data_IF_916055107510
#
_entry.id   IF_916055107510
#
_cell.length_a   1.000
_cell.length_b   1.000
_cell.length_c   1.000
_cell.angle_alpha   90.00
_cell.angle_beta   90.00
_cell.angle_gamma   90.00
#
_symmetry.space_group_name_H-M   'P 1'
#
loop_
_entity.id
_entity.type
_entity.pdbx_description
1 polymer ?
#
# COMPACT_ATOMS: atom_id res chain seq x y z
N UNK A 1 -42.74 12.08 -0.83
CA UNK A 1 -41.47 12.10 -0.18
C UNK A 1 -41.16 11.06 0.33
N UNK A 2 -41.56 9.77 0.63
CA UNK A 2 -41.49 8.23 0.96
C UNK A 2 -41.05 7.22 -0.65
N UNK A 3 -41.35 7.88 -1.71
CA UNK A 3 -41.38 7.36 -3.00
C UNK A 3 -39.90 7.37 -3.74
N UNK A 4 -39.64 8.83 -2.98
CA UNK A 4 -38.43 8.68 -3.64
C UNK A 4 -36.75 8.46 -3.14
N UNK A 5 -37.08 8.23 -1.70
CA UNK A 5 -36.45 7.84 -0.64
C UNK A 5 -36.37 5.99 -0.99
N UNK A 6 -37.59 5.77 -0.66
CA UNK A 6 -37.51 3.92 -1.75
C UNK A 6 -36.77 3.79 -2.87
N UNK A 7 -36.74 5.08 -3.81
CA UNK A 7 -35.98 4.98 -5.18
C UNK A 7 -34.58 4.51 -4.67
N UNK A 8 -33.80 5.87 -4.13
CA UNK A 8 -32.68 5.81 -3.69
C UNK A 8 -32.13 4.44 -3.37
N UNK A 9 -32.93 4.08 -2.20
CA UNK A 9 -32.67 2.46 -1.43
C UNK A 9 -32.30 1.46 -2.40
N UNK A 10 -33.06 1.85 -3.10
CA UNK A 10 -33.05 0.68 -4.48
C UNK A 10 -32.03 0.97 -5.65
N UNK A 11 -31.88 1.94 -5.87
CA UNK A 11 -30.98 1.91 -6.89
C UNK A 11 -29.52 1.66 -5.82
N UNK A 12 -29.56 2.25 -4.62
CA UNK A 12 -27.98 1.90 -3.55
C UNK A 12 -27.76 0.19 -3.69
N UNK A 13 -29.11 -0.32 -3.16
CA UNK A 13 -28.88 -1.88 -2.97
C UNK A 13 -28.67 -2.50 -4.25
N UNK A 14 -28.99 -2.21 -5.38
CA UNK A 14 -28.31 -2.73 -6.49
C UNK A 14 -27.32 -2.24 -7.39
N UNK A 15 -26.62 -1.31 -6.86
CA UNK A 15 -25.24 -1.23 -6.50
C UNK A 15 -24.18 -1.83 -5.73
N UNK A 16 -24.70 -2.00 -4.53
CA UNK A 16 -23.87 -2.96 -3.96
C UNK A 16 -24.31 -4.49 -4.27
N UNK A 17 -25.40 -5.22 -4.79
CA UNK A 17 -25.28 -6.29 -5.27
C UNK A 17 -24.38 -6.66 -6.95
N UNK A 18 -24.76 -5.59 -7.40
CA UNK A 18 -23.57 -5.49 -8.26
C UNK A 18 -22.26 -5.54 -8.47
N UNK A 19 -21.52 -4.93 -7.28
CA UNK A 19 -20.41 -4.86 -6.19
C UNK A 19 -19.90 -6.02 -6.05
N UNK A 20 -20.95 -6.96 -4.96
CA UNK A 20 -20.89 -8.27 -4.52
C UNK A 20 -20.61 -9.02 -5.64
N UNK A 21 -21.66 -9.00 -6.82
CA UNK A 21 -21.08 -10.11 -7.81
C UNK A 21 -20.02 -9.97 -8.45
N UNK A 22 -19.74 -8.48 -8.77
CA UNK A 22 -18.30 -8.53 -9.18
C UNK A 22 -17.26 -9.37 -8.35
N UNK A 23 -17.49 -8.77 -6.98
CA UNK A 23 -16.09 -9.74 -6.27
C UNK A 23 -16.50 -11.15 -5.80
N UNK A 24 -17.54 -11.84 -6.02
CA UNK A 24 -17.92 -13.12 -6.13
C UNK A 24 -17.13 -13.79 -7.29
N UNK A 25 -17.47 -13.12 -8.78
CA UNK A 25 -16.98 -13.16 -9.67
C UNK A 25 -15.10 -13.27 -10.10
N UNK A 26 -14.81 -12.45 -9.48
CA UNK A 26 -13.72 -12.17 -8.79
C UNK A 26 -13.04 -13.39 -7.74
N UNK A 27 -14.04 -13.84 -7.01
CA UNK A 27 -13.38 -14.81 -6.12
C UNK A 27 -13.64 -16.37 -6.61
N UNK A 28 -14.36 -16.47 -7.74
CA UNK A 28 -14.38 -17.41 -8.39
C UNK A 28 -13.74 -17.37 -9.29
N UNK A 29 -12.83 -16.79 -9.14
CA UNK A 29 -11.51 -17.26 -10.63
C UNK A 29 -10.10 -16.82 -9.66
N UNK A 30 -10.36 -17.97 -8.89
CA UNK A 30 -9.01 -18.42 -8.04
C UNK A 30 -8.06 -18.86 -9.38
N UNK A 31 -7.40 -17.62 -9.90
CA UNK A 31 -6.57 -18.08 -10.78
C UNK A 31 -5.17 -19.40 -9.78
N UNK A 32 -4.89 -20.04 -10.09
CA UNK A 32 -3.70 -21.28 -9.29
C UNK A 32 -2.83 -19.91 -10.26
N UNK A 33 -1.27 -20.12 -9.71
CA UNK A 33 -0.16 -19.41 -9.23
C UNK A 33 0.51 -19.51 -11.17
N UNK A 34 -0.07 -20.74 -11.85
CA UNK A 34 0.43 -21.01 -13.05
C UNK A 34 -0.03 -20.27 -14.51
N UNK A 35 -1.72 -19.88 -13.58
CA UNK A 35 -2.61 -19.19 -14.74
C UNK A 35 -2.43 -17.67 -14.42
N UNK A 36 -2.08 -17.46 -13.37
CA UNK A 36 -1.60 -15.89 -12.76
C UNK A 36 -0.06 -15.31 -14.03
N UNK A 37 1.05 -16.72 -14.24
CA UNK A 37 2.34 -16.32 -14.21
C UNK A 37 1.79 -16.54 -16.36
N UNK A 38 1.22 -17.19 -16.56
CA UNK A 38 0.24 -17.10 -17.74
C UNK A 38 0.20 -15.86 -18.63
N UNK A 39 -1.02 -14.96 -17.60
CA UNK A 39 -1.46 -14.26 -17.67
C UNK A 39 -0.93 -12.86 -17.74
N UNK A 40 0.11 -12.84 -16.90
CA UNK A 40 1.05 -11.79 -16.89
C UNK A 40 1.94 -12.15 -18.11
N UNK A 41 2.25 -12.70 -18.91
CA UNK A 41 3.13 -12.96 -20.07
C UNK A 41 4.60 -12.65 -19.67
N UNK A 42 4.76 -12.33 -18.43
CA UNK A 42 6.45 -12.06 -18.47
C UNK A 42 7.25 -13.29 -17.53
N UNK A 43 8.00 -13.35 -17.38
CA UNK A 43 8.99 -14.47 -16.83
C UNK A 43 8.85 -14.12 -15.36
N UNK A 44 9.13 -14.67 -14.42
CA UNK A 44 9.28 -14.42 -13.23
C UNK A 44 10.92 -13.68 -13.19
N UNK A 45 11.80 -13.80 -13.44
CA UNK A 45 13.04 -13.17 -12.90
C UNK A 45 12.48 -11.88 -13.57
N UNK A 46 11.85 -11.34 -14.79
CA UNK A 46 11.64 -10.14 -15.33
C UNK A 46 10.65 -9.36 -14.11
N UNK A 47 9.48 -9.99 -14.04
CA UNK A 47 8.53 -9.76 -12.69
C UNK A 47 9.11 -9.47 -10.80
N UNK A 48 10.00 -10.26 -10.53
CA UNK A 48 10.74 -9.87 -9.61
C UNK A 48 11.81 -8.60 -9.75
N UNK A 49 13.04 -8.59 -11.25
CA UNK A 49 13.57 -7.33 -11.06
C UNK A 49 12.81 -6.25 -10.96
N UNK A 50 11.40 -6.02 -11.23
CA UNK A 50 10.42 -4.81 -11.77
C UNK A 50 10.19 -4.77 -10.55
N UNK A 51 9.65 -5.66 -9.50
CA UNK A 51 9.03 -5.58 -8.31
C UNK A 51 10.28 -4.78 -7.39
N UNK A 52 11.26 -5.43 -7.23
CA UNK A 52 12.14 -5.22 -6.20
C UNK A 52 12.79 -3.49 -6.58
N UNK A 53 12.93 -3.00 -7.98
CA UNK A 53 13.46 -1.53 -8.61
C UNK A 53 12.06 -1.19 -7.96
N UNK A 54 11.24 -1.01 -8.04
CA UNK A 54 9.61 -0.34 -7.51
C UNK A 54 9.91 -0.29 -5.98
N UNK A 55 9.92 -1.34 -5.76
CA UNK A 55 10.08 -1.27 -3.67
C UNK A 55 11.40 -0.35 -3.77
N UNK A 56 12.59 -0.36 -4.03
CA UNK A 56 13.59 0.57 -3.38
C UNK A 56 12.98 2.08 -4.08
N UNK A 57 12.42 2.12 -4.90
CA UNK A 57 11.97 4.03 -5.02
C UNK A 57 11.08 4.37 -4.42
N UNK A 58 10.61 3.36 -3.87
CA UNK A 58 8.78 4.25 -3.11
C UNK A 58 10.20 3.81 -1.89
N UNK A 59 10.51 2.87 -1.55
CA UNK A 59 11.50 3.46 -0.15
C UNK A 59 12.47 4.60 0.14
N UNK A 60 13.32 4.88 -1.38
CA UNK A 60 13.88 6.17 -1.47
C UNK A 60 12.92 7.28 -1.12
N UNK A 61 11.96 7.18 -1.79
CA UNK A 61 10.81 8.34 -1.72
C UNK A 61 10.48 8.74 0.00
N UNK A 62 9.67 7.52 0.58
CA UNK A 62 9.34 7.45 2.01
C UNK A 62 10.63 7.72 2.80
N UNK A 63 11.88 7.90 2.74
CA UNK A 63 13.20 7.85 3.56
C UNK A 63 13.54 9.42 3.21
N UNK A 64 13.75 9.71 1.59
CA UNK A 64 13.63 11.40 1.65
C UNK A 64 12.78 12.37 2.30
N UNK A 65 11.26 11.89 2.22
CA UNK A 65 10.07 12.51 2.55
C UNK A 65 10.34 12.59 4.19
N UNK A 66 10.88 11.83 4.98
CA UNK A 66 10.98 11.93 5.96
C UNK A 66 12.10 12.80 6.67
N UNK A 67 13.01 12.53 6.29
CA UNK A 67 14.65 13.56 6.35
C UNK A 67 13.87 14.82 5.87
N UNK A 68 12.92 15.26 5.07
CA UNK A 68 12.58 16.90 4.80
C UNK A 68 11.38 16.88 5.80
N UNK A 69 10.61 16.20 6.78
CA UNK A 69 9.98 16.30 7.74
C UNK A 69 11.05 16.30 8.82
N UNK A 70 11.67 15.74 9.03
CA UNK A 70 12.66 16.09 10.11
C UNK A 70 13.33 17.41 10.46
N UNK A 71 13.49 17.33 8.81
CA UNK A 71 14.81 18.85 9.01
C UNK A 71 13.33 19.86 9.14
N UNK A 72 12.37 20.11 8.75
CA UNK A 72 11.50 21.09 8.92
C UNK A 72 10.95 21.26 10.30
N UNK A 73 10.71 19.47 11.64
CA UNK A 73 10.38 19.75 12.22
C UNK A 73 11.37 20.64 13.46
N UNK A 74 12.77 20.25 13.07
CA UNK A 74 13.90 21.06 13.85
C UNK A 74 14.22 22.24 13.86
N UNK A 75 13.69 22.68 12.48
CA UNK A 75 13.66 24.28 12.47
C UNK A 75 12.56 24.70 13.14
N UNK A 76 11.92 24.33 12.99
CA UNK A 76 10.40 24.56 13.96
C UNK A 76 10.89 24.57 15.23
N UNK A 77 11.64 23.91 15.76
CA UNK A 77 12.09 23.46 17.40
C UNK A 77 13.30 25.04 18.03
N UNK A 78 14.32 24.93 16.77
CA UNK A 78 14.83 25.62 16.82
C UNK A 78 14.34 27.75 16.95
N UNK A 79 13.62 27.42 16.31
CA UNK A 79 12.53 29.47 16.33
C UNK A 79 11.74 29.10 17.41
N UNK A 80 12.61 29.95 18.40
CA UNK A 80 11.48 30.32 19.90
C UNK A 80 10.89 31.09 19.79
N UNK A 81 11.18 31.75 18.38
CA UNK A 81 9.76 32.82 18.78
C UNK A 81 9.00 32.78 17.29
N UNK A 82 8.28 32.60 16.78
CA UNK A 82 7.31 32.53 15.39
C UNK A 82 5.87 32.96 15.77
N UNK A 83 5.68 33.59 14.81
CA UNK A 83 4.07 34.72 14.53
C UNK A 83 3.35 33.24 14.29
N UNK A 84 2.24 33.06 14.66
CA UNK A 84 0.81 32.21 14.96
C UNK A 84 0.89 32.07 13.15
N UNK A 85 0.76 32.81 12.49
CA UNK A 85 0.79 32.89 10.86
C UNK A 85 1.70 31.53 10.35
N UNK A 86 2.72 31.55 10.86
CA UNK A 86 3.86 31.08 10.32
C UNK A 86 4.17 29.67 10.60
N UNK A 87 3.62 29.40 12.42
CA UNK A 87 3.12 28.27 12.85
C UNK A 87 2.12 27.26 12.11
N UNK A 88 1.22 28.24 11.71
CA UNK A 88 0.14 26.75 11.42
C UNK A 88 0.28 26.70 9.62
N UNK A 89 1.05 27.63 9.32
CA UNK A 89 1.84 26.99 7.61
C UNK A 89 2.86 26.01 7.76
N UNK A 90 3.18 26.24 8.46
CA UNK A 90 4.28 25.03 9.10
C UNK A 90 3.60 23.49 9.28
N UNK A 91 2.91 23.84 10.42
CA UNK A 91 2.21 22.83 10.93
C UNK A 91 1.14 22.03 9.69
N UNK A 92 0.57 22.99 8.85
CA UNK A 92 0.04 22.17 7.74
C UNK A 92 1.07 21.34 6.90
N UNK A 93 2.36 22.39 6.29
CA UNK A 93 3.17 21.44 5.43
C UNK A 93 3.65 20.63 5.68
N UNK A 94 3.71 19.94 7.39
CA UNK A 94 4.17 19.15 7.91
C UNK A 94 3.11 17.70 7.70
N UNK A 95 2.09 18.39 8.16
CA UNK A 95 0.71 17.33 7.91
C UNK A 95 0.47 16.70 5.96
N UNK A 96 0.73 17.56 5.33
CA UNK A 96 1.17 16.94 3.59
C UNK A 96 2.25 16.09 3.56
N UNK A 97 3.05 16.58 4.33
CA UNK A 97 4.49 15.63 4.23
C UNK A 97 4.43 14.50 4.73
N UNK A 98 3.80 14.34 6.03
CA UNK A 98 3.07 12.98 6.66
C UNK A 98 2.25 12.29 5.79
N UNK A 99 1.65 13.06 5.06
CA UNK A 99 0.30 12.65 4.80
C UNK A 99 1.01 11.56 2.86
N UNK A 100 2.01 12.67 2.72
CA UNK A 100 2.80 11.67 1.72
C UNK A 100 3.47 10.19 1.98
N UNK A 101 4.46 10.66 3.09
CA UNK A 101 5.06 9.55 3.65
C UNK A 101 4.11 8.18 3.93
N UNK A 102 2.96 8.40 4.70
CA UNK A 102 1.45 7.29 4.72
C UNK A 102 1.88 6.61 3.53
N UNK A 103 1.23 7.70 2.12
CA UNK A 103 0.98 6.57 0.62
C UNK A 103 2.19 6.46 0.25
N UNK A 104 3.34 6.59 0.64
CA UNK A 104 4.60 5.88 -0.68
C UNK A 104 5.15 4.88 0.61
N UNK A 105 4.64 4.51 2.14
CA UNK A 105 4.63 3.37 2.84
C UNK A 105 3.40 2.37 2.05
N UNK A 106 2.23 2.60 2.17
CA UNK A 106 1.19 1.81 1.55
C UNK A 106 1.65 1.22 0.26
N UNK A 107 2.07 1.96 -0.80
CA UNK A 107 2.82 1.39 -2.19
C UNK A 107 4.16 0.77 -2.08
N UNK A 108 4.48 0.71 -1.09
CA UNK A 108 6.09 0.14 -0.74
C UNK A 108 5.74 -1.20 0.11
N UNK A 109 4.48 -1.63 0.98
CA UNK A 109 3.61 -2.57 1.49
C UNK A 109 3.11 -3.37 0.40
N UNK A 110 2.21 -2.69 -0.41
CA UNK A 110 1.91 -3.26 -2.02
C UNK A 110 2.84 -3.99 -2.71
N UNK A 111 3.81 -3.48 -2.95
CA UNK A 111 4.89 -4.35 -3.59
C UNK A 111 5.65 -5.14 -2.76
N UNK A 112 5.79 -5.15 -1.80
CA UNK A 112 6.20 -6.11 -1.00
C UNK A 112 5.33 -7.06 -0.72
N UNK A 113 4.23 -6.72 -0.80
CA UNK A 113 3.19 -8.52 -0.11
C UNK A 113 3.25 -8.95 -2.14
N UNK A 114 3.57 -8.20 -3.11
CA UNK A 114 3.52 -8.90 -4.47
C UNK A 114 5.17 -9.48 -4.66
N UNK A 115 6.06 -8.92 -3.54
CA UNK A 115 6.70 -9.63 -3.97
C UNK A 115 7.34 -10.99 -3.18
N UNK A 116 6.92 -11.04 -2.25
CA UNK A 116 5.89 -12.07 -1.40
C UNK A 116 5.40 -13.46 -2.02
N UNK A 117 3.97 -13.01 -2.68
CA UNK A 117 3.26 -13.83 -3.51
C UNK A 117 4.36 -13.92 -4.77
N UNK A 118 5.10 -13.58 -4.50
CA UNK A 118 6.20 -14.29 -6.12
C UNK A 118 7.01 -15.15 -5.92
N UNK A 119 7.82 -15.26 -4.55
CA UNK A 119 8.79 -15.76 -4.16
C UNK A 119 7.83 -17.10 -3.13
N UNK A 120 6.96 -17.08 -3.09
CA UNK A 120 6.36 -18.04 -2.24
C UNK A 120 5.34 -18.92 -3.39
N UNK A 121 5.28 -18.21 -4.46
CA UNK A 121 4.67 -18.86 -5.49
C UNK A 121 2.79 -19.24 -5.22
N UNK A 122 2.17 -18.19 -4.38
CA UNK A 122 0.76 -18.16 -3.58
C UNK A 122 0.22 -17.31 -3.87
N UNK A 123 -0.52 -16.99 -4.69
CA UNK A 123 -1.49 -16.15 -5.20
C UNK A 123 -2.85 -16.09 -4.99
N UNK A 124 -3.31 -16.97 -4.40
CA UNK A 124 -5.42 -17.71 -4.43
C UNK A 124 -4.71 -17.68 -3.28
N UNK A 125 -6.73 -18.03 -2.33
CA UNK A 125 -7.12 -17.96 -0.81
C UNK A 125 -6.94 -19.67 -0.50
N UNK A 126 -7.08 -20.09 -1.28
CA UNK A 126 -6.69 -22.05 -1.21
C UNK A 126 -4.88 -22.44 -0.87
N UNK A 127 -4.05 -21.60 -1.29
CA UNK A 127 -2.61 -21.07 -1.50
C UNK A 127 -2.59 -20.64 -0.79
N UNK A 128 -3.04 -19.85 0.80
CA UNK A 128 -3.06 -18.77 1.89
C UNK A 128 -1.88 -17.97 0.87
N UNK A 129 -2.38 -17.16 0.24
CA UNK A 129 -1.09 -16.01 -0.78
C UNK A 129 -2.25 -14.59 -0.27
N UNK A 130 -3.50 -14.98 0.75
CA UNK A 130 -4.03 -13.73 1.15
C UNK A 130 -2.92 -12.61 1.70
N UNK A 131 -3.37 -11.29 1.59
CA UNK A 131 -2.79 -10.09 2.56
C UNK A 131 -2.24 -10.57 4.09
N UNK A 132 -3.71 -11.03 4.60
CA UNK A 132 -3.91 -11.50 5.60
C UNK A 132 -2.86 -12.39 5.97
N UNK A 133 -2.56 -13.34 5.57
CA UNK A 133 -1.16 -14.36 5.37
C UNK A 133 0.41 -13.58 5.49
N UNK A 134 0.32 -13.30 4.60
CA UNK A 134 1.48 -11.80 4.49
C UNK A 134 1.71 -10.91 6.31
N UNK A 135 0.74 -10.56 6.24
CA UNK A 135 0.70 -9.66 7.49
C UNK A 135 0.70 -10.82 9.01
N UNK A 136 0.90 -12.07 8.79
CA UNK A 136 1.07 -13.01 9.65
C UNK A 136 2.32 -13.90 9.97
N UNK A 137 2.88 -13.52 8.73
CA UNK A 137 4.17 -14.05 8.17
C UNK A 137 5.20 -12.92 9.40
N UNK A 138 6.05 -13.74 10.25
CA UNK A 138 6.61 -12.74 11.13
C UNK A 138 7.62 -11.95 10.70
N UNK A 139 7.57 -11.51 9.07
CA UNK A 139 8.83 -10.29 8.33
C UNK A 139 8.02 -9.43 7.48
N UNK A 140 6.95 -10.17 6.90
CA UNK A 140 6.57 -9.84 5.63
C UNK A 140 5.98 -7.59 6.04
N UNK A 141 5.38 -7.46 7.02
CA UNK A 141 5.11 -5.87 6.68
C UNK A 141 6.16 -5.21 7.72
N UNK A 142 7.24 -5.88 8.68
CA UNK A 142 8.18 -5.33 8.99
C UNK A 142 9.31 -4.73 8.53
N UNK A 143 9.57 -5.56 7.37
CA UNK A 143 10.66 -5.63 6.46
C UNK A 143 10.29 -4.13 5.29
N UNK A 144 8.93 -4.06 5.01
CA UNK A 144 8.12 -3.15 4.39
C UNK A 144 8.22 -1.44 4.66
N UNK A 145 8.34 -1.86 5.66
CA UNK A 145 7.71 -0.52 6.75
C UNK A 145 8.95 0.07 7.68
N UNK A 146 9.21 -0.88 8.52
CA UNK A 146 10.50 -0.72 9.16
C UNK A 146 11.75 -0.71 8.66
N UNK A 147 12.68 0.17 8.36
CA UNK A 147 14.26 -0.17 8.20
C UNK A 147 15.03 -1.12 9.19
N UNK A 148 14.37 -2.50 7.79
CA UNK A 148 15.38 -3.39 8.38
C UNK A 148 16.71 -3.13 7.05
N UNK A 149 17.50 -2.71 7.91
CA UNK A 149 18.93 -2.35 6.91
C UNK A 149 19.52 -3.68 7.35
N UNK A 150 18.35 -4.39 7.78
CA UNK A 150 19.27 -6.14 8.48
C UNK A 150 18.96 -6.57 6.77
N UNK A 151 19.82 -6.66 5.57
CA UNK A 151 20.00 -7.63 4.32
C UNK A 151 20.12 -8.67 5.19
N UNK A 152 19.02 -9.53 5.23
CA UNK A 152 19.32 -11.19 5.16
C UNK A 152 18.50 -11.20 4.35
N UNK A 153 18.69 -11.32 2.50
CA UNK A 153 18.59 -12.39 2.49
C UNK A 153 17.65 -13.31 1.48
N UNK A 154 17.01 -13.25 1.16
CA UNK A 154 16.21 -14.46 -0.44
C UNK A 154 16.20 -14.15 -1.56
#
# INVERSE_FOLDING_TARGET
ITNSVQHMLKQQTSRLEKFRQVNNKKAQLCLSWEEALLASHMSVDDLDRRFRRRRTAWRLCCWSLRAIALFLSGMLFAASSLPLMTLVRAISTLMLILSGVALCASRALIVTYRLWQLHERKVSEPEQGTFRDFLNDRNGWRNATLIAVTSKQY
#
